data_IF_724767371760
#
_entry.id   IF_724767371760
#
_cell.length_a   1.000
_cell.length_b   1.000
_cell.length_c   1.000
_cell.angle_alpha   90.00
_cell.angle_beta   90.00
_cell.angle_gamma   90.00
#
_symmetry.space_group_name_H-M   'P 1'
#
loop_
_entity.id
_entity.type
_entity.pdbx_description
1 polymer ?
#
# COMPACT_ATOMS: atom_id res chain seq x y z
N UNK A 1 14.65 57.98 29.29
CA UNK A 1 14.12 56.54 29.21
C UNK A 1 13.55 56.64 27.84
N UNK A 2 12.72 57.16 26.73
CA UNK A 2 12.66 57.54 25.12
C UNK A 2 13.97 57.52 24.29
N UNK A 3 14.68 57.78 24.97
CA UNK A 3 16.49 57.15 23.84
C UNK A 3 16.88 56.32 23.73
N UNK A 4 16.32 55.29 25.03
CA UNK A 4 17.22 53.92 25.11
C UNK A 4 15.80 53.01 24.56
N UNK A 5 14.69 53.13 24.53
CA UNK A 5 13.45 52.71 24.16
C UNK A 5 13.34 52.37 22.61
N UNK A 6 13.79 53.93 21.77
CA UNK A 6 13.96 54.13 20.33
C UNK A 6 15.39 52.96 20.08
N UNK A 7 16.24 52.96 20.82
CA UNK A 7 17.30 52.34 20.58
C UNK A 7 17.36 50.99 20.60
N UNK A 8 16.41 50.00 21.36
CA UNK A 8 16.29 49.03 21.30
C UNK A 8 14.97 48.38 20.34
N UNK A 9 14.17 49.67 19.92
CA UNK A 9 13.15 49.33 18.79
C UNK A 9 13.88 49.23 17.26
N UNK A 10 14.73 50.16 17.09
CA UNK A 10 15.93 50.22 15.87
C UNK A 10 16.75 48.74 15.90
N UNK A 11 17.20 48.47 17.17
CA UNK A 11 17.94 46.66 16.89
C UNK A 11 17.42 45.61 16.90
N UNK A 12 15.72 45.90 17.34
CA UNK A 12 14.84 44.45 16.98
C UNK A 12 14.58 44.66 15.25
N UNK A 13 14.26 46.04 14.93
CA UNK A 13 14.21 45.90 13.78
C UNK A 13 14.89 45.32 12.80
N UNK A 14 16.05 45.71 12.78
CA UNK A 14 16.85 45.47 12.53
C UNK A 14 17.63 44.09 12.27
N UNK A 15 17.44 42.72 14.07
CA UNK A 15 17.19 41.63 13.86
C UNK A 15 16.30 41.17 12.66
N UNK A 16 15.29 41.63 12.86
CA UNK A 16 13.87 40.97 12.34
C UNK A 16 14.29 41.11 10.49
N UNK A 17 14.70 41.73 10.04
CA UNK A 17 15.27 42.08 8.80
C UNK A 17 16.04 41.30 8.79
N UNK A 18 17.70 41.59 8.73
CA UNK A 18 18.38 39.96 9.11
C UNK A 18 17.80 38.91 8.88
N UNK A 19 16.61 39.04 9.88
CA UNK A 19 16.14 37.40 9.84
C UNK A 19 15.43 37.16 9.17
N UNK A 20 14.72 38.17 8.14
CA UNK A 20 13.96 37.74 6.49
C UNK A 20 14.58 37.65 5.81
N UNK A 21 16.01 38.04 5.63
CA UNK A 21 17.07 38.06 5.00
C UNK A 21 17.63 36.74 4.75
N UNK A 22 18.09 36.75 5.46
CA UNK A 22 18.44 34.77 5.86
C UNK A 22 17.58 33.66 5.59
N UNK A 23 16.30 33.94 6.05
CA UNK A 23 14.94 33.36 5.48
C UNK A 23 15.01 33.34 3.24
N UNK A 24 14.93 34.06 2.98
CA UNK A 24 14.90 34.47 1.84
C UNK A 24 16.29 33.74 0.98
N UNK A 25 17.21 33.60 1.68
CA UNK A 25 18.19 33.70 0.91
C UNK A 25 18.68 31.92 1.25
N UNK A 26 18.09 31.59 2.02
CA UNK A 26 18.26 30.11 2.29
C UNK A 26 17.41 29.43 1.13
N UNK A 27 18.05 28.19 0.26
CA UNK A 27 17.11 27.62 -0.83
C UNK A 27 15.66 26.88 -0.58
N UNK A 28 14.69 27.02 -1.11
CA UNK A 28 13.44 26.21 -0.69
C UNK A 28 13.55 25.01 -0.78
N UNK A 29 12.86 24.34 0.11
CA UNK A 29 13.30 23.14 0.95
C UNK A 29 12.42 22.15 0.20
N UNK A 30 13.65 21.11 -0.79
CA UNK A 30 12.89 19.63 -1.29
C UNK A 30 12.59 18.77 -0.59
N UNK A 31 11.83 18.01 -0.66
CA UNK A 31 11.95 16.49 -0.41
C UNK A 31 13.06 15.48 -0.80
N UNK A 32 13.64 14.90 0.20
CA UNK A 32 14.58 13.83 -0.28
C UNK A 32 14.71 12.57 -1.44
N UNK A 33 15.10 12.28 -1.84
CA UNK A 33 15.15 11.05 -2.64
C UNK A 33 14.53 9.85 -1.98
N UNK A 34 15.11 9.48 -0.86
CA UNK A 34 14.67 8.68 -0.21
C UNK A 34 13.58 8.52 0.38
N UNK A 35 12.82 9.77 0.75
CA UNK A 35 11.50 10.46 1.23
C UNK A 35 10.56 10.13 0.04
N UNK A 36 10.83 10.22 -1.13
CA UNK A 36 10.42 9.97 -2.34
C UNK A 36 9.96 8.53 -2.33
N UNK A 37 11.08 7.40 -2.46
CA UNK A 37 10.78 6.51 -2.76
C UNK A 37 10.32 5.46 -1.81
N UNK A 38 10.39 5.99 -0.49
CA UNK A 38 9.38 5.77 0.98
C UNK A 38 7.87 6.11 0.48
N UNK A 39 7.74 7.06 0.20
CA UNK A 39 6.37 7.91 -0.03
C UNK A 39 5.81 6.51 -0.97
N UNK A 40 6.71 6.08 -2.27
CA UNK A 40 6.11 5.39 -3.03
C UNK A 40 5.83 3.50 -2.61
N UNK A 41 6.68 3.04 -2.00
CA UNK A 41 6.17 2.34 -1.36
C UNK A 41 5.50 2.42 -0.31
N UNK A 42 5.05 3.37 0.49
CA UNK A 42 3.90 3.08 2.02
C UNK A 42 2.24 3.54 0.53
N UNK A 43 2.48 4.19 -0.22
CA UNK A 43 1.32 4.59 -0.74
C UNK A 43 0.86 3.23 -1.76
N UNK A 44 1.74 2.95 -2.42
CA UNK A 44 1.40 1.01 -2.60
C UNK A 44 0.99 -0.12 -1.74
N UNK A 45 1.56 -0.33 -0.51
CA UNK A 45 1.65 -1.01 0.81
C UNK A 45 -0.29 -0.31 1.42
N UNK A 46 -0.88 0.60 1.42
CA UNK A 46 -1.54 1.53 1.80
C UNK A 46 -3.06 0.94 0.91
N UNK A 47 -2.63 1.21 -0.49
CA UNK A 47 -3.92 0.51 -1.85
C UNK A 47 -3.52 -1.00 -1.45
N UNK A 48 -3.19 -1.41 -1.32
CA UNK A 48 -2.98 -2.79 -1.63
C UNK A 48 -3.42 -3.77 0.25
N UNK A 49 -3.89 -2.81 1.14
CA UNK A 49 -4.12 -2.74 2.18
C UNK A 49 -5.47 -3.59 2.39
N UNK A 50 -6.06 -4.87 2.57
CA UNK A 50 -7.47 -5.37 2.83
C UNK A 50 -8.72 -4.65 3.55
N UNK A 51 -7.80 -3.51 4.36
CA UNK A 51 -8.80 -3.02 5.16
C UNK A 51 -8.81 -1.60 5.31
N UNK A 52 -8.72 -1.16 3.71
CA UNK A 52 -8.67 -0.03 3.41
C UNK A 52 -10.20 0.26 3.24
N UNK A 53 -11.07 1.75 4.08
CA UNK A 53 -12.51 1.77 3.77
C UNK A 53 -12.66 2.22 2.46
N UNK A 54 -11.40 3.04 1.53
CA UNK A 54 -12.27 3.65 0.45
C UNK A 54 -10.80 3.45 -0.36
N UNK A 55 -10.98 3.26 -1.76
CA UNK A 55 -9.79 3.65 -2.75
C UNK A 55 -9.74 5.14 -2.82
N UNK A 56 -10.42 5.65 -2.88
CA UNK A 56 -10.17 6.95 -3.26
C UNK A 56 -10.52 8.31 -2.48
N UNK A 57 -10.07 9.45 -3.13
CA UNK A 57 -10.36 10.49 -1.70
C UNK A 57 -9.54 11.40 -0.90
N UNK A 58 -9.88 11.45 0.04
CA UNK A 58 -8.56 12.29 1.11
C UNK A 58 -8.26 10.98 2.56
N UNK A 59 -8.53 10.00 2.48
CA UNK A 59 -8.18 8.99 3.46
C UNK A 59 -7.39 8.25 2.90
N UNK A 60 -7.18 7.78 2.15
CA UNK A 60 -5.57 7.15 1.55
C UNK A 60 -4.58 7.80 1.91
N UNK A 61 -4.80 9.18 1.36
CA UNK A 61 -3.98 10.29 1.63
C UNK A 61 -3.45 10.43 3.12
N UNK A 62 -4.49 10.43 3.94
CA UNK A 62 -3.98 10.53 5.23
C UNK A 62 -3.20 9.65 6.06
N UNK A 63 -3.69 8.06 5.32
CA UNK A 63 -2.92 6.96 6.39
C UNK A 63 -1.59 7.21 5.67
N UNK A 64 -1.12 7.46 4.60
CA UNK A 64 0.26 7.16 3.86
C UNK A 64 0.93 9.19 4.39
N UNK A 65 0.05 9.82 4.73
CA UNK A 65 0.63 11.11 5.61
C UNK A 65 0.77 10.53 7.39
N UNK A 66 -0.14 9.83 7.66
CA UNK A 66 -0.23 9.40 9.26
C UNK A 66 1.33 8.70 9.87
N UNK A 67 1.39 7.20 8.45
CA UNK A 67 2.74 6.76 8.41
C UNK A 67 4.43 7.71 8.44
N UNK A 68 3.76 8.10 7.39
CA UNK A 68 5.55 9.05 7.39
C UNK A 68 5.64 10.03 8.35
N UNK A 69 4.27 10.48 9.37
CA UNK A 69 4.79 10.74 10.38
C UNK A 69 4.95 10.28 11.52
N UNK A 70 5.14 9.24 11.37
CA UNK A 70 5.04 8.07 13.14
C UNK A 70 6.69 7.95 12.94
N UNK A 71 6.91 7.62 11.20
CA UNK A 71 8.32 7.04 11.17
C UNK A 71 9.77 8.02 10.65
N UNK A 72 9.08 9.55 10.58
CA UNK A 72 10.20 10.87 10.29
C UNK A 72 11.07 10.45 9.04
N UNK A 73 11.29 9.58 8.29
CA UNK A 73 12.01 9.67 7.48
C UNK A 73 12.59 11.48 6.57
N UNK A 74 13.62 11.32 7.15
CA UNK A 74 14.46 12.33 6.38
C UNK A 74 13.86 14.02 6.62
N UNK A 75 12.40 14.04 7.47
CA UNK A 75 11.64 15.22 7.84
C UNK A 75 12.19 15.76 8.40
N UNK A 76 12.56 17.74 8.08
CA UNK A 76 13.15 18.13 9.38
C UNK A 76 12.33 18.58 10.25
N UNK A 77 12.56 18.74 11.56
CA UNK A 77 12.04 19.29 12.73
C UNK A 77 11.10 20.06 12.48
N UNK A 78 9.84 20.23 12.88
CA UNK A 78 9.15 21.41 12.76
C UNK A 78 7.96 21.16 11.77
N UNK A 79 8.21 20.73 10.29
CA UNK A 79 7.72 20.60 9.20
C UNK A 79 6.69 20.78 9.32
N UNK A 80 5.61 20.13 10.22
CA UNK A 80 4.14 19.96 10.12
C UNK A 80 3.80 21.97 10.68
N UNK A 81 4.34 22.46 11.17
CA UNK A 81 4.30 24.09 11.45
C UNK A 81 4.19 24.73 10.21
N UNK A 82 5.15 24.79 9.26
CA UNK A 82 5.39 25.39 8.08
C UNK A 82 4.51 24.38 7.07
N UNK A 83 3.34 25.20 6.91
CA UNK A 83 2.18 25.03 5.74
C UNK A 83 2.60 24.79 4.56
N UNK A 84 3.73 25.58 3.94
CA UNK A 84 4.10 25.43 2.92
C UNK A 84 4.99 24.25 2.62
N UNK A 85 6.15 24.09 3.42
CA UNK A 85 6.79 22.61 3.14
C UNK A 85 5.88 21.28 3.46
N UNK A 86 5.19 21.68 4.23
CA UNK A 86 4.30 20.30 4.75
C UNK A 86 3.38 20.27 3.49
N UNK A 87 2.94 21.32 2.43
CA UNK A 87 2.42 21.53 1.12
C UNK A 87 3.00 20.46 0.36
N UNK A 88 4.28 20.40 0.38
CA UNK A 88 4.85 19.72 -0.78
C UNK A 88 5.04 18.39 -0.52
N UNK A 89 5.32 17.75 0.81
CA UNK A 89 5.15 16.61 0.96
C UNK A 89 4.17 15.95 0.65
N UNK A 90 2.55 16.41 0.82
CA UNK A 90 1.33 16.73 0.88
C UNK A 90 1.24 16.51 -0.44
N UNK A 91 1.27 17.02 -1.69
CA UNK A 91 1.37 16.72 -3.12
C UNK A 91 2.28 16.15 -3.69
N UNK A 92 3.24 15.60 -3.11
CA UNK A 92 3.65 14.16 -3.41
C UNK A 92 3.42 13.16 -3.14
N UNK A 93 2.72 13.00 -2.20
CA UNK A 93 2.26 11.43 -1.82
C UNK A 93 0.55 11.69 -2.62
N UNK A 94 -0.07 12.64 -2.73
CA UNK A 94 -1.00 12.94 -3.71
C UNK A 94 -1.10 12.43 -5.18
N UNK A 95 0.80 12.77 -5.61
CA UNK A 95 0.63 12.67 -7.02
C UNK A 95 0.83 10.85 -6.93
N UNK A 96 1.99 10.40 -6.13
CA UNK A 96 2.01 8.78 -6.41
C UNK A 96 1.34 8.11 -6.58
N UNK A 97 -0.04 8.33 -5.17
CA UNK A 97 -1.09 7.81 -4.90
C UNK A 97 -1.99 7.60 -6.04
N UNK A 98 -1.67 8.99 -6.56
CA UNK A 98 -2.67 8.80 -8.33
C UNK A 98 -1.90 7.84 -9.73
N UNK A 99 -0.57 7.83 -9.56
CA UNK A 99 0.60 7.51 -10.05
C UNK A 99 0.15 5.86 -10.18
N UNK A 100 0.57 5.05 -8.76
CA UNK A 100 -0.13 4.03 -8.02
C UNK A 100 -1.17 3.14 -8.37
N UNK A 101 -2.79 4.12 -8.62
CA UNK A 101 -3.82 3.74 -8.61
C UNK A 101 -4.02 3.60 -10.56
N UNK A 102 -3.24 4.44 -11.35
CA UNK A 102 -3.23 4.41 -12.68
C UNK A 102 -2.62 2.76 -12.96
N UNK A 103 -1.28 2.72 -12.53
CA UNK A 103 -0.81 1.65 -12.84
C UNK A 103 -1.67 0.43 -12.12
N UNK A 104 -2.55 0.31 -11.26
CA UNK A 104 -2.88 -0.93 -10.31
C UNK A 104 -4.29 -0.61 -12.10
N UNK A 105 -5.07 0.13 -12.24
CA UNK A 105 -6.16 0.00 -13.41
C UNK A 105 -5.55 -0.16 -14.61
N UNK A 106 -4.49 0.15 -15.26
CA UNK A 106 -3.64 -0.28 -16.27
C UNK A 106 -3.38 -1.63 -16.45
N UNK A 107 -2.82 -1.93 -15.11
CA UNK A 107 -2.27 -3.89 -15.35
C UNK A 107 -4.05 -4.43 -15.30
N UNK A 108 -4.98 -4.41 -14.44
CA UNK A 108 -6.47 -4.71 -14.28
C UNK A 108 -6.98 -5.24 -15.31
N UNK A 109 -6.44 -3.38 -16.43
CA UNK A 109 -7.42 -3.51 -17.49
C UNK A 109 -7.00 -4.54 -18.57
N UNK A 110 -5.81 -5.05 -18.40
CA UNK A 110 -5.25 -5.92 -19.45
C UNK A 110 -5.49 -7.06 -19.19
N UNK A 111 -5.62 -8.04 -17.84
CA UNK A 111 -6.43 -8.75 -17.72
C UNK A 111 -7.95 -9.47 -17.39
N UNK A 112 -8.56 -8.38 -17.34
CA UNK A 112 -10.17 -8.49 -17.23
C UNK A 112 -10.59 -9.05 -19.26
N UNK A 113 -9.50 -9.01 -20.35
CA UNK A 113 -10.47 -9.82 -21.54
C UNK A 113 -9.56 -10.87 -21.88
N UNK A 114 -8.94 -11.54 -20.44
CA UNK A 114 -8.34 -12.94 -20.63
C UNK A 114 -9.06 -13.75 -19.81
N UNK A 115 -9.30 -15.31 -21.13
CA UNK A 115 -10.64 -15.63 -20.28
C UNK A 115 -10.54 -16.60 -19.11
N UNK A 116 -8.65 -16.74 -18.80
CA UNK A 116 -8.08 -17.27 -16.88
C UNK A 116 -7.55 -16.18 -16.94
N UNK A 117 -7.87 -15.44 -16.08
CA UNK A 117 -7.80 -14.93 -15.53
C UNK A 117 -6.64 -15.18 -14.33
N UNK A 118 -5.29 -15.83 -14.16
CA UNK A 118 -4.41 -15.82 -12.93
C UNK A 118 -4.46 -14.71 -12.23
N UNK A 119 -4.80 -14.56 -11.21
CA UNK A 119 -5.03 -13.50 -10.14
C UNK A 119 -3.68 -13.67 -9.45
N UNK A 120 -2.43 -14.87 -9.56
CA UNK A 120 -1.17 -15.01 -8.57
C UNK A 120 -0.47 -14.05 -9.56
N UNK A 121 -0.63 -14.24 -11.21
CA UNK A 121 0.28 -13.19 -11.74
C UNK A 121 0.12 -12.38 -11.99
N UNK A 122 -1.07 -11.94 -11.83
CA UNK A 122 -1.47 -10.25 -11.59
C UNK A 122 -1.32 -9.54 -10.01
N UNK A 123 -1.20 -10.12 -9.64
CA UNK A 123 -0.59 -9.95 -7.81
C UNK A 123 0.82 -9.30 -7.86
N UNK A 124 1.38 -10.68 -8.69
CA UNK A 124 3.22 -10.63 -8.47
C UNK A 124 3.29 -9.47 -9.53
N UNK A 125 2.73 -9.30 -10.49
CA UNK A 125 3.00 -7.62 -11.68
C UNK A 125 2.95 -6.63 -10.95
N UNK A 126 1.89 -6.89 -10.11
CA UNK A 126 1.39 -5.71 -9.15
C UNK A 126 2.18 -5.42 -8.28
N UNK A 127 2.79 -6.28 -7.29
CA UNK A 127 3.85 -6.48 -6.50
C UNK A 127 5.38 -5.80 -6.94
N UNK A 128 5.82 -6.30 -8.09
CA UNK A 128 7.08 -6.10 -9.08
C UNK A 128 7.35 -4.85 -8.50
N UNK A 129 8.90 -4.11 -8.00
CA UNK A 129 9.24 -3.15 -7.71
C UNK A 129 8.76 -2.66 -6.65
N UNK A 130 7.51 -3.11 -5.64
CA UNK A 130 7.93 -2.75 -4.48
C UNK A 130 8.28 -3.69 -3.21
N UNK A 131 7.64 -3.40 -2.13
CA UNK A 131 8.42 -4.36 -0.74
C UNK A 131 7.30 -5.48 -0.48
N UNK A 132 6.10 -5.49 -1.15
CA UNK A 132 4.65 -6.47 -0.57
C UNK A 132 5.20 -7.55 -1.53
N UNK A 133 4.59 -8.41 -0.57
CA UNK A 133 4.91 -9.66 -1.42
C UNK A 133 3.30 -10.62 -1.61
N UNK A 134 3.26 -11.09 -2.98
CA UNK A 134 2.32 -12.23 -3.05
C UNK A 134 1.72 -13.31 -2.30
N UNK A 135 0.69 -13.42 -1.07
CA UNK A 135 0.40 -14.35 0.08
C UNK A 135 -0.04 -15.67 -0.73
N UNK A 136 -1.05 -15.70 -1.79
CA UNK A 136 -1.81 -16.58 -1.96
C UNK A 136 -1.92 -16.90 -3.98
N UNK A 137 -1.82 -18.20 -4.23
CA UNK A 137 -2.34 -18.53 -5.43
C UNK A 137 -3.84 -18.95 -5.44
N UNK A 138 -4.59 -18.07 -5.78
CA UNK A 138 -5.64 -18.46 -6.12
C UNK A 138 -6.41 -18.20 -7.21
N UNK A 139 -6.78 -19.49 -8.04
CA UNK A 139 -7.77 -19.44 -9.23
C UNK A 139 -9.19 -19.05 -8.92
N UNK A 140 -9.80 -18.29 -10.48
CA UNK A 140 -11.31 -18.25 -9.48
C UNK A 140 -11.96 -18.77 -11.12
N UNK A 141 -12.27 -20.14 -10.62
CA UNK A 141 -13.13 -20.89 -11.53
C UNK A 141 -14.72 -20.34 -11.56
N UNK A 142 -15.19 -19.25 -12.40
CA UNK A 142 -16.52 -19.09 -12.38
C UNK A 142 -17.10 -17.78 -11.37
N UNK A 143 -16.70 -16.29 -12.07
CA UNK A 143 -18.04 -15.51 -11.26
C UNK A 143 -19.56 -15.48 -11.45
N UNK A 144 -19.81 -16.58 -11.83
CA UNK A 144 -21.37 -16.49 -12.14
C UNK A 144 -22.18 -15.81 -10.62
N UNK A 145 -23.49 -15.95 -10.89
CA UNK A 145 -24.38 -15.77 -9.51
C UNK A 145 -24.59 -17.38 -8.78
N UNK A 146 -24.13 -18.26 -9.57
CA UNK A 146 -24.56 -19.44 -8.60
C UNK A 146 -23.31 -20.29 -7.99
N UNK A 147 -22.26 -19.05 -7.84
CA UNK A 147 -20.48 -19.58 -7.71
C UNK A 147 -21.07 -20.15 -5.92
N UNK A 148 -21.65 -19.52 -5.41
CA UNK A 148 -22.02 -20.36 -3.74
C UNK A 148 -22.97 -21.69 -3.71
N UNK A 149 -23.85 -21.42 -4.65
CA UNK A 149 -24.05 -22.57 -4.54
C UNK A 149 -23.53 -23.91 -5.42
N UNK A 150 -22.59 -23.81 -6.34
CA UNK A 150 -21.52 -24.51 -7.10
C UNK A 150 -20.75 -24.96 -5.90
N UNK A 151 -19.82 -23.93 -4.89
CA UNK A 151 -19.08 -24.42 -3.56
C UNK A 151 -19.81 -25.37 -2.94
N UNK A 152 -21.40 -24.64 -2.58
CA UNK A 152 -21.91 -25.13 -1.69
C UNK A 152 -22.02 -27.20 -2.02
N UNK A 153 -22.20 -27.15 -2.86
CA UNK A 153 -22.67 -28.43 -3.87
C UNK A 153 -21.27 -29.39 -3.75
N UNK A 154 -20.01 -28.36 -3.57
CA UNK A 154 -19.05 -29.57 -4.08
C UNK A 154 -18.40 -29.64 -2.75
N UNK A 155 -18.54 -28.57 -1.54
CA UNK A 155 -18.49 -28.73 0.29
C UNK A 155 -19.35 -30.33 0.32
N UNK A 156 -20.02 -30.12 -0.14
CA UNK A 156 -21.43 -31.30 0.89
C UNK A 156 -20.93 -32.98 -0.03
N UNK A 157 -20.54 -33.19 -1.40
CA UNK A 157 -19.78 -33.98 -1.87
C UNK A 157 -18.37 -34.79 -0.91
N UNK A 158 -17.28 -33.70 -1.31
CA UNK A 158 -16.32 -33.85 -0.02
C UNK A 158 -17.02 -34.05 1.25
N UNK A 159 -17.81 -33.45 1.80
CA UNK A 159 -18.20 -34.22 3.47
C UNK A 159 -18.35 -35.24 3.33
N UNK A 160 -18.94 -35.66 2.37
CA UNK A 160 -19.90 -37.22 2.25
C UNK A 160 -19.07 -38.23 1.84
N UNK A 161 -17.91 -37.77 1.15
CA UNK A 161 -16.74 -38.55 0.78
C UNK A 161 -15.50 -39.17 1.56
N UNK A 162 -15.60 -37.78 2.69
CA UNK A 162 -14.62 -38.05 3.49
C UNK A 162 -15.13 -38.46 5.17
N UNK A 163 -16.47 -38.60 5.10
CA UNK A 163 -17.34 -38.98 6.43
C UNK A 163 -16.46 -37.88 7.44
N UNK A 164 -16.77 -36.75 7.30
CA UNK A 164 -16.26 -35.59 8.39
C UNK A 164 -15.01 -36.04 9.16
N UNK A 165 -13.64 -36.97 8.33
CA UNK A 165 -12.28 -37.38 8.57
C UNK A 165 -11.74 -36.11 8.34
N UNK A 166 -11.14 -35.16 9.20
CA UNK A 166 -10.32 -34.03 8.97
C UNK A 166 -9.35 -34.27 7.67
N UNK A 167 -8.03 -35.69 8.49
CA UNK A 167 -6.68 -35.72 7.32
C UNK A 167 -7.73 -36.57 6.04
N UNK A 168 -8.69 -36.92 5.65
CA UNK A 168 -9.06 -36.99 4.71
C UNK A 168 -9.62 -36.04 3.59
N UNK A 169 -10.38 -34.91 4.74
CA UNK A 169 -10.74 -33.87 3.98
C UNK A 169 -9.70 -33.18 3.54
N UNK A 170 -8.38 -32.71 4.63
CA UNK A 170 -7.20 -32.22 3.91
C UNK A 170 -6.18 -32.80 2.71
N UNK A 171 -6.54 -34.24 2.90
CA UNK A 171 -5.63 -34.94 1.18
C UNK A 171 -6.92 -34.13 0.03
N UNK A 172 -8.10 -34.30 0.15
CA UNK A 172 -9.16 -33.90 -0.82
C UNK A 172 -8.80 -32.70 -1.06
N UNK A 173 -8.66 -31.77 -0.28
CA UNK A 173 -8.27 -30.59 -0.38
C UNK A 173 -7.13 -29.99 -1.39
N UNK A 174 -5.94 -30.70 -0.85
CA UNK A 174 -4.48 -30.52 -1.28
C UNK A 174 -4.59 -31.19 -2.58
N UNK A 175 -5.55 -32.42 -3.39
CA UNK A 175 -5.85 -32.88 -4.15
C UNK A 175 -6.13 -32.20 -5.31
N UNK A 176 -7.45 -30.92 -4.62
CA UNK A 176 -8.07 -30.07 -5.64
C UNK A 176 -7.27 -29.15 -6.30
N UNK A 177 -6.71 -28.61 -5.15
CA UNK A 177 -5.64 -27.41 -5.27
C UNK A 177 -4.34 -27.60 -6.39
N UNK A 178 -3.64 -29.08 -6.10
CA UNK A 178 -2.61 -30.06 -6.74
C UNK A 178 -3.05 -30.14 -8.22
N UNK A 179 -4.92 -30.42 -8.67
CA UNK A 179 -5.34 -30.06 -9.81
C UNK A 179 -5.56 -28.91 -10.65
N UNK A 180 -5.92 -27.88 -9.77
CA UNK A 180 -6.04 -26.24 -9.82
C UNK A 180 -4.93 -25.73 -10.31
N UNK A 181 -3.89 -25.89 -9.96
CA UNK A 181 -2.29 -25.82 -10.34
C UNK A 181 -2.11 -26.40 -11.17
N UNK A 182 -2.49 -27.38 -11.88
CA UNK A 182 -2.01 -28.50 -12.81
C UNK A 182 -2.84 -27.71 -13.92
N UNK A 183 -4.32 -27.70 -13.85
CA UNK A 183 -5.15 -26.90 -15.09
C UNK A 183 -4.56 -25.65 -15.56
N UNK A 184 -4.37 -24.59 -14.46
CA UNK A 184 -4.16 -23.28 -14.31
C UNK A 184 -3.21 -22.88 -13.95
N UNK A 185 -2.43 -23.55 -13.21
CA UNK A 185 -0.97 -22.71 -13.08
C UNK A 185 -0.09 -22.91 -13.96
N UNK A 186 -0.12 -21.51 -15.01
CA UNK A 186 0.96 -21.46 -15.64
C UNK A 186 2.12 -21.89 -15.14
N UNK A 187 2.85 -23.06 -15.65
CA UNK A 187 4.11 -23.22 -15.33
C UNK A 187 5.03 -22.37 -16.04
N UNK A 188 5.47 -21.12 -15.48
CA UNK A 188 6.80 -20.52 -15.73
C UNK A 188 7.57 -21.16 -15.40
N UNK A 189 8.65 -22.34 -16.18
CA UNK A 189 9.79 -22.79 -15.26
C UNK A 189 10.33 -22.04 -13.93
N UNK A 190 10.44 -22.34 -12.74
CA UNK A 190 10.94 -21.96 -11.36
C UNK A 190 10.73 -21.70 -10.61
N UNK A 191 8.63 -21.48 -10.39
CA UNK A 191 8.74 -21.31 -9.07
C UNK A 191 7.63 -22.14 -8.48
N UNK A 192 8.20 -23.46 -8.04
CA UNK A 192 7.41 -24.46 -7.28
C UNK A 192 7.94 -23.62 -5.87
N UNK A 193 8.25 -22.52 -5.65
CA UNK A 193 8.11 -22.46 -3.89
C UNK A 193 6.77 -22.50 -3.30
N UNK A 194 6.45 -22.91 -2.04
CA UNK A 194 5.39 -23.18 -1.26
C UNK A 194 5.53 -21.44 -0.56
N UNK A 195 4.03 -21.14 -0.95
CA UNK A 195 3.89 -19.76 -0.49
C UNK A 195 2.91 -19.87 0.26
N UNK A 196 3.45 -19.98 1.93
CA UNK A 196 2.84 -19.99 3.23
C UNK A 196 3.93 -19.27 3.56
N UNK A 197 3.93 -17.80 3.26
CA UNK A 197 4.82 -17.03 3.20
C UNK A 197 4.14 -15.81 4.64
N UNK A 198 4.59 -16.16 5.89
CA UNK A 198 3.54 -15.04 7.16
C UNK A 198 3.72 -13.52 6.56
N UNK A 199 2.85 -13.03 6.19
CA UNK A 199 2.85 -11.26 5.81
C UNK A 199 3.98 -10.65 6.12
N UNK A 200 4.58 -10.22 5.67
CA UNK A 200 6.03 -9.26 6.00
C UNK A 200 5.60 -8.35 7.12
N UNK A 201 6.16 -8.21 7.93
CA UNK A 201 5.99 -7.65 9.34
C UNK A 201 5.78 -6.10 8.81
N UNK A 202 6.13 -5.77 8.37
CA UNK A 202 6.11 -4.37 7.68
C UNK A 202 4.78 -3.63 7.25
N UNK A 203 4.15 -4.75 5.97
CA UNK A 203 2.46 -4.77 5.71
C UNK A 203 1.98 -5.00 6.61
N UNK A 204 2.31 -6.29 7.83
CA UNK A 204 1.50 -6.13 8.95
C UNK A 204 1.15 -4.26 9.72
N UNK A 205 2.21 -4.09 10.32
CA UNK A 205 2.46 -2.86 10.79
C UNK A 205 1.85 -1.86 9.70
N UNK A 206 1.13 -1.92 8.53
CA UNK A 206 0.38 -0.57 7.67
C UNK A 206 -1.27 -1.42 7.44
N UNK A 207 -1.09 -2.71 7.82
CA UNK A 207 -2.50 -2.48 8.18
C UNK A 207 -3.16 -3.13 9.32
N UNK A 208 -2.14 -2.81 10.19
CA UNK A 208 -2.87 -2.57 11.76
C UNK A 208 -3.02 -1.32 12.01
N UNK A 209 -1.91 -0.27 11.25
CA UNK A 209 -2.07 1.15 11.40
C UNK A 209 -3.51 1.52 10.21
N UNK A 210 -3.69 1.25 9.78
CA UNK A 210 -4.88 1.23 8.67
C UNK A 210 -5.88 0.31 9.35
N UNK A 211 -6.27 0.01 10.11
CA UNK A 211 -6.93 -0.58 11.12
C UNK A 211 -7.66 -0.44 12.06
N UNK A 212 -6.67 0.14 12.79
CA UNK A 212 -6.37 1.06 14.10
C UNK A 212 -7.44 2.27 13.74
N UNK A 213 -8.00 3.11 12.79
CA UNK A 213 -8.16 4.41 11.93
C UNK A 213 -9.57 4.44 11.50
N UNK A 214 -10.12 3.33 11.32
CA UNK A 214 -11.45 2.59 11.02
C UNK A 214 -12.51 1.99 12.46
#
# INVERSE_FOLDING_TARGET
>A
PTTHEMKTFALLLAVEQRQNELITTQAPWEPSEELIVNIRNYSMGVLLSSRLATYKGIVPNNYVAGIIKRYRFDLPANIEQNCGRWGKVTKAIQNEMTEQRSKIKKTVSLYLNEEHLNIFKLTTELCEGTSCEPSRKTFLTNPGRDFWDAVNTNLAEICEVSGTNPKKMTKIFSKILAHDQDTHGVVEHGDKSAIEKEVPEWQQTIDEFVGSQL
#
